data_IF_859207749536
#
_entry.id   IF_859207749536
#
_cell.length_a   1.000
_cell.length_b   1.000
_cell.length_c   1.000
_cell.angle_alpha   90.00
_cell.angle_beta   90.00
_cell.angle_gamma   90.00
#
_symmetry.space_group_name_H-M   'P 1'
#
loop_
_entity.id
_entity.type
_entity.pdbx_description
1 polymer ?
#
# COMPACT_ATOMS: atom_id res chain seq x y z
N UNK A 1 4.62 5.87 0.42
CA UNK A 1 3.51 6.22 1.00
C UNK A 1 3.64 6.00 2.15
N UNK A 2 3.05 6.38 3.13
CA UNK A 2 2.78 6.44 4.65
C UNK A 2 1.11 6.76 4.49
N UNK A 3 0.67 5.17 5.52
CA UNK A 3 -1.24 5.51 6.05
C UNK A 3 -1.07 6.45 7.36
N UNK A 4 -1.78 6.98 7.80
CA UNK A 4 -2.01 7.40 9.32
C UNK A 4 -3.66 6.75 9.70
N UNK A 5 -3.10 6.24 10.83
CA UNK A 5 -4.17 5.12 11.35
C UNK A 5 -5.27 6.85 12.25
N UNK A 6 -6.53 6.41 12.08
CA UNK A 6 -7.31 7.68 13.21
C UNK A 6 -7.33 7.34 14.77
N UNK A 7 -7.11 5.45 14.90
CA UNK A 7 -6.97 5.03 16.68
C UNK A 7 -4.99 4.48 16.63
N UNK A 8 -4.74 4.45 17.46
CA UNK A 8 -3.71 3.53 17.52
C UNK A 8 -3.69 1.89 17.29
N UNK A 9 -2.93 1.44 17.15
CA UNK A 9 -2.47 0.05 16.82
C UNK A 9 -1.10 -0.21 17.83
N UNK A 10 -1.23 -1.59 17.89
CA UNK A 10 -0.04 -1.71 18.73
C UNK A 10 1.11 -2.01 17.84
N UNK A 11 2.20 -1.29 18.39
CA UNK A 11 3.52 -1.71 17.40
C UNK A 11 4.24 -2.70 16.86
N UNK A 12 4.12 -3.04 15.71
CA UNK A 12 4.22 -4.23 15.20
C UNK A 12 2.96 -4.78 14.21
N UNK A 13 1.32 -4.48 14.84
CA UNK A 13 0.81 -4.47 14.31
C UNK A 13 0.47 -4.69 12.78
N UNK A 14 0.23 -5.27 11.71
CA UNK A 14 -0.09 -5.36 10.40
C UNK A 14 -1.38 -5.04 9.73
N UNK A 15 -0.97 -3.96 9.02
CA UNK A 15 -2.08 -3.24 8.01
C UNK A 15 -1.85 -4.07 6.78
N UNK A 16 -3.18 -4.05 6.35
CA UNK A 16 -3.34 -4.93 4.79
C UNK A 16 -4.00 -4.40 3.93
N UNK A 17 -3.11 -4.08 3.24
CA UNK A 17 -3.20 -3.32 2.08
C UNK A 17 -4.09 -3.89 0.49
N UNK A 18 -4.82 -2.89 -0.04
CA UNK A 18 -5.50 -3.34 -1.04
C UNK A 18 -5.80 -2.11 -2.24
N UNK A 19 -5.88 -2.80 -3.13
CA UNK A 19 -5.38 -2.17 -4.50
C UNK A 19 -6.71 -2.14 -5.71
N UNK A 20 -7.08 -1.07 -6.29
CA UNK A 20 -7.70 -1.41 -7.66
C UNK A 20 -7.82 -0.39 -8.65
N UNK A 21 -7.72 -0.79 -9.86
CA UNK A 21 -6.98 -0.37 -10.92
C UNK A 21 -8.35 0.60 -11.75
N UNK A 22 -7.52 1.78 -12.24
CA UNK A 22 -8.31 2.62 -12.70
C UNK A 22 -7.96 2.54 -14.43
N UNK A 23 -6.33 3.14 -14.55
CA UNK A 23 -5.97 2.71 -16.17
C UNK A 23 -4.50 2.23 -15.93
N UNK A 24 -4.15 2.09 -14.88
CA UNK A 24 -3.13 1.31 -14.58
C UNK A 24 -3.72 -0.28 -14.53
N UNK A 25 -2.88 -1.30 -14.08
CA UNK A 25 -3.10 -2.93 -14.44
C UNK A 25 -1.91 -3.20 -13.45
N UNK A 26 -2.06 -4.95 -13.28
CA UNK A 26 -1.22 -5.24 -12.56
C UNK A 26 0.15 -5.67 -12.47
N UNK A 27 0.20 -5.03 -13.46
CA UNK A 27 1.78 -5.57 -14.13
C UNK A 27 2.47 -4.35 -14.14
N UNK A 28 2.40 -3.22 -14.47
CA UNK A 28 2.79 -2.07 -14.20
C UNK A 28 3.15 -1.89 -12.83
N UNK A 29 3.01 -2.42 -11.66
CA UNK A 29 3.49 -2.31 -9.95
C UNK A 29 3.83 -3.23 -9.49
N UNK A 30 4.52 -3.31 -8.40
CA UNK A 30 4.48 -4.30 -7.94
C UNK A 30 3.66 -3.95 -6.97
N UNK A 31 3.13 -4.20 -6.05
CA UNK A 31 2.14 -4.03 -5.05
C UNK A 31 2.61 -4.85 -3.45
N UNK A 32 3.10 -3.99 -2.84
CA UNK A 32 2.86 -4.07 -1.56
C UNK A 32 1.74 -4.29 -0.45
N UNK A 33 0.83 -5.66 0.02
CA UNK A 33 -0.09 -6.11 0.56
C UNK A 33 -0.24 -5.69 2.18
N UNK A 34 0.92 -5.73 2.34
CA UNK A 34 1.22 -5.69 3.90
C UNK A 34 2.11 -4.48 4.33
N UNK A 35 1.89 -3.41 5.43
CA UNK A 35 2.72 -2.38 6.23
C UNK A 35 2.71 -2.77 7.58
N UNK A 36 3.61 -2.91 8.08
CA UNK A 36 3.58 -2.74 9.62
C UNK A 36 3.78 -1.26 10.20
N UNK A 37 2.72 -1.55 11.81
CA UNK A 37 2.60 0.01 12.57
C UNK A 37 3.94 0.03 13.43
N UNK A 38 4.14 1.08 12.96
CA UNK A 38 5.67 1.77 13.39
C UNK A 38 5.24 2.35 14.81
N UNK A 39 6.44 2.73 15.69
CA UNK A 39 7.07 2.91 16.54
C UNK A 39 5.94 4.29 17.34
N UNK A 40 5.74 5.03 16.30
CA UNK A 40 4.00 6.24 16.93
C UNK A 40 2.83 5.54 17.29
N UNK A 41 2.60 4.03 16.97
CA UNK A 41 1.30 3.24 16.81
C UNK A 41 0.25 4.19 15.80
N UNK A 42 0.57 4.72 15.08
CA UNK A 42 -0.30 5.16 14.11
C UNK A 42 -0.24 5.49 12.89
N UNK A 43 1.23 5.00 12.38
CA UNK A 43 1.43 4.93 11.21
C UNK A 43 2.39 3.40 10.77
N UNK A 44 1.73 3.28 9.10
CA UNK A 44 2.49 2.29 8.77
C UNK A 44 2.95 3.15 7.35
N UNK A 45 4.57 2.37 7.10
CA UNK A 45 4.55 2.70 5.84
C UNK A 45 5.33 2.03 5.11
N UNK A 46 5.02 2.25 3.79
CA UNK A 46 5.30 1.09 2.72
C UNK A 46 5.40 1.62 1.13
N UNK A 47 6.02 0.94 0.68
CA UNK A 47 6.74 1.38 -0.64
C UNK A 47 6.01 0.82 -2.36
N UNK A 48 5.74 1.26 -2.93
CA UNK A 48 5.48 0.62 -4.45
C UNK A 48 6.15 0.72 -5.58
N UNK A 49 6.93 -0.03 -6.04
CA UNK A 49 7.75 0.10 -6.84
C UNK A 49 7.02 -0.39 -8.34
N UNK A 50 7.30 0.22 -9.38
CA UNK A 50 6.79 0.48 -10.83
C UNK A 50 7.74 -0.53 -11.75
N UNK A 51 7.22 -1.00 -12.35
CA UNK A 51 7.66 -1.47 -13.45
C UNK A 51 7.99 -1.56 -14.53
N UNK A 52 9.01 -1.30 -15.22
CA UNK A 52 9.68 -0.78 -16.48
C UNK A 52 9.22 -1.73 -17.57
N UNK A 53 8.31 -1.76 -18.39
CA UNK A 53 8.58 -3.33 -19.37
C UNK A 53 8.70 -2.15 -20.67
N UNK A 54 8.18 -2.98 -22.09
CA UNK A 54 8.31 -2.38 -23.61
C UNK A 54 7.72 -1.34 -24.06
N UNK A 55 6.72 -1.49 -23.31
CA UNK A 55 5.34 -0.79 -24.27
C UNK A 55 5.39 1.02 -23.52
N UNK A 56 5.24 1.58 -24.85
CA UNK A 56 4.72 3.07 -24.34
C UNK A 56 3.67 3.41 -24.29
N UNK A 57 3.47 3.96 -22.59
CA UNK A 57 2.20 3.56 -22.20
C UNK A 57 1.71 5.26 -21.78
N UNK A 58 0.28 5.52 -21.55
CA UNK A 58 -0.03 6.85 -21.17
C UNK A 58 0.07 6.96 -19.20
N UNK A 59 -0.30 8.03 -19.52
CA UNK A 59 -0.51 8.59 -17.48
C UNK A 59 -1.51 7.21 -17.01
N UNK A 60 -1.03 6.98 -15.87
CA UNK A 60 -2.01 5.80 -15.41
C UNK A 60 -2.09 5.72 -13.89
N UNK A 61 -3.70 5.40 -13.33
CA UNK A 61 -3.79 5.61 -11.88
C UNK A 61 -4.30 4.18 -11.61
N UNK A 62 -3.49 3.89 -10.09
CA UNK A 62 -4.29 3.01 -8.80
C UNK A 62 -4.68 3.53 -7.90
N UNK A 63 -5.54 3.15 -7.20
CA UNK A 63 -5.53 3.12 -5.73
C UNK A 63 -5.31 2.33 -4.95
N UNK A 64 -4.41 3.51 -3.43
CA UNK A 64 -4.51 2.19 -2.38
C UNK A 64 -5.58 2.57 -0.99
N UNK A 65 -6.12 1.28 -0.53
CA UNK A 65 -6.88 1.61 0.33
C UNK A 65 -6.48 0.38 1.76
N UNK A 66 -6.65 1.20 2.91
CA UNK A 66 -6.77 0.50 4.13
C UNK A 66 -7.65 -0.71 3.98
N UNK A 67 -7.77 -2.56 4.54
CA UNK A 67 -8.92 -3.32 4.20
C UNK A 67 -8.80 -3.84 5.25
N UNK A 68 -8.10 -3.90 6.30
CA UNK A 68 -7.71 -4.43 7.86
C UNK A 68 -6.43 -4.34 8.49
N UNK A 69 -6.61 -4.44 9.62
CA UNK A 69 -5.16 -4.61 10.77
C UNK A 69 -5.61 -5.48 11.66
N UNK A 70 -4.81 -6.38 11.58
CA UNK A 70 -4.55 -7.46 12.51
C UNK A 70 -3.17 -7.46 13.89
N UNK A 71 -3.62 -8.09 14.69
CA UNK A 71 -2.26 -7.93 16.09
C UNK A 71 -1.54 -9.18 15.48
N UNK A 72 0.03 -9.00 15.60
CA UNK A 72 1.35 -9.31 15.42
C UNK A 72 1.21 -10.36 16.01
#
# INVERSE_FOLDING_TARGET
YTVTLSDPAPVGSIVTLAYSYTTASGDDITETTQAVVGADGVTATFTIDTVDDVYAEGDEVFRVSVSGIVDS
#
